data_IF_151830954874
#
_entry.id   IF_151830954874
#
_cell.length_a   1.000
_cell.length_b   1.000
_cell.length_c   1.000
_cell.angle_alpha   90.00
_cell.angle_beta   90.00
_cell.angle_gamma   90.00
#
_symmetry.space_group_name_H-M   'P 1'
#
loop_
_entity.id
_entity.type
_entity.pdbx_description
1 polymer ?
#
# COMPACT_ATOMS: atom_id res chain seq x y z
N UNK A 1 1.29 25.42 4.26
CA UNK A 1 0.13 24.20 3.66
C UNK A 1 0.64 23.27 5.51
N UNK A 2 -0.24 22.24 5.85
CA UNK A 2 -0.28 22.07 7.34
C UNK A 2 0.03 20.08 6.28
N UNK A 3 0.75 19.17 7.31
CA UNK A 3 1.39 17.71 6.88
C UNK A 3 -0.11 17.50 7.53
N UNK A 4 -0.34 16.32 5.52
CA UNK A 4 -1.02 15.64 5.73
C UNK A 4 -1.05 13.98 6.66
N UNK A 5 -1.98 13.40 7.04
CA UNK A 5 -1.77 11.63 6.80
C UNK A 5 -3.11 11.18 6.09
N UNK A 6 -2.50 10.82 5.01
CA UNK A 6 -3.49 9.40 4.42
C UNK A 6 -3.47 8.60 5.25
N UNK A 7 -4.72 7.96 6.39
CA UNK A 7 -4.93 7.17 7.04
C UNK A 7 -5.80 6.02 6.20
N UNK A 8 -5.85 5.76 5.16
CA UNK A 8 -6.59 5.04 4.43
C UNK A 8 -6.36 5.05 2.94
N UNK A 9 -4.67 3.97 2.93
CA UNK A 9 -3.79 4.11 1.60
C UNK A 9 -4.14 2.24 1.68
N UNK A 10 -4.51 2.21 0.35
CA UNK A 10 -3.65 0.71 -0.50
C UNK A 10 -3.30 0.31 -1.03
N UNK A 11 -2.17 -0.31 -1.12
CA UNK A 11 -0.86 -0.30 -2.02
C UNK A 11 -0.97 -2.18 -2.56
N UNK A 12 -0.25 -2.60 -3.93
CA UNK A 12 -0.30 -4.39 -4.10
C UNK A 12 0.58 -4.35 -4.60
N UNK A 13 1.20 -5.34 -4.99
CA UNK A 13 2.27 -5.97 -6.09
C UNK A 13 1.82 -7.13 -6.33
N UNK A 14 1.38 -7.01 -7.44
CA UNK A 14 0.77 -8.70 -8.12
C UNK A 14 1.82 -9.36 -8.39
N UNK A 15 2.99 -8.83 -8.61
CA UNK A 15 4.28 -10.02 -9.10
C UNK A 15 4.66 -10.39 -7.76
N UNK A 16 3.99 -10.13 -6.41
CA UNK A 16 4.41 -11.15 -4.97
C UNK A 16 3.01 -11.77 -4.23
N UNK A 17 2.12 -11.02 -4.56
CA UNK A 17 0.78 -11.64 -3.88
C UNK A 17 -0.08 -11.74 -4.91
N UNK A 18 -1.34 -12.74 -4.61
CA UNK A 18 -2.29 -13.08 -5.41
C UNK A 18 -3.87 -12.18 -4.36
N UNK A 19 -4.30 -11.74 -5.49
CA UNK A 19 -5.63 -11.08 -5.48
C UNK A 19 -6.67 -11.19 -6.17
N UNK A 20 -6.97 -12.53 -5.55
CA UNK A 20 -8.52 -13.06 -6.77
C UNK A 20 -8.83 -12.05 -7.22
N UNK A 21 -9.59 -11.05 -6.57
CA UNK A 21 -10.42 -9.84 -6.47
C UNK A 21 -10.03 -8.56 -7.61
N UNK A 22 -8.78 -8.36 -7.92
CA UNK A 22 -8.14 -7.94 -8.96
C UNK A 22 -8.78 -8.08 -10.52
N UNK A 23 -8.79 -9.44 -10.74
CA UNK A 23 -9.12 -10.18 -12.00
C UNK A 23 -10.29 -9.51 -12.58
N UNK A 24 -10.40 -9.15 -13.81
CA UNK A 24 -11.41 -8.12 -14.20
C UNK A 24 -11.78 -6.93 -13.30
N UNK A 25 -11.39 -6.13 -12.49
CA UNK A 25 -11.32 -4.71 -11.78
C UNK A 25 -10.87 -3.93 -12.71
N UNK A 26 -10.90 -3.90 -13.91
CA UNK A 26 -10.40 -2.87 -15.44
C UNK A 26 -8.90 -2.45 -14.70
N UNK A 27 -8.72 -1.28 -14.27
CA UNK A 27 -8.23 -0.08 -14.11
C UNK A 27 -7.08 -0.58 -12.48
N UNK A 28 -7.95 -1.25 -11.63
CA UNK A 28 -7.35 -1.91 -10.73
C UNK A 28 -6.63 -3.38 -10.42
N UNK A 29 -6.77 -3.67 -11.90
CA UNK A 29 -6.20 -4.88 -12.41
C UNK A 29 -3.97 -4.51 -12.61
N UNK A 30 -3.42 -4.28 -12.12
CA UNK A 30 -2.15 -3.84 -12.09
C UNK A 30 -1.68 -3.62 -10.49
N UNK A 31 -0.28 -3.61 -10.47
CA UNK A 31 0.71 -3.01 -9.13
C UNK A 31 -0.13 -1.86 -8.96
N UNK A 32 -0.04 -1.19 -7.88
CA UNK A 32 0.56 0.20 -6.88
C UNK A 32 1.30 0.22 -6.28
N UNK A 33 2.43 0.68 -6.26
CA UNK A 33 3.78 0.67 -5.18
C UNK A 33 3.86 1.87 -4.57
N UNK A 34 5.13 1.51 -4.05
CA UNK A 34 4.95 3.15 -2.98
C UNK A 34 5.54 3.92 -3.76
N UNK A 35 6.11 3.91 -4.92
CA UNK A 35 6.58 4.73 -5.99
C UNK A 35 5.63 6.02 -6.72
N UNK A 36 4.19 4.53 -6.99
CA UNK A 36 3.12 5.15 -8.13
C UNK A 36 2.55 6.25 -6.69
N UNK A 37 2.36 6.15 -5.65
CA UNK A 37 1.68 6.83 -4.53
C UNK A 37 2.33 8.04 -4.17
N UNK A 38 3.93 8.11 -3.83
CA UNK A 38 4.91 9.23 -3.91
C UNK A 38 4.58 10.29 -5.15
N UNK A 39 4.82 9.53 -6.17
CA UNK A 39 4.09 10.59 -7.72
C UNK A 39 2.58 10.95 -7.28
N UNK A 40 1.58 10.29 -6.77
CA UNK A 40 0.37 10.92 -7.33
C UNK A 40 0.06 11.85 -5.84
N UNK A 41 1.08 11.88 -4.87
CA UNK A 41 0.64 13.04 -3.97
C UNK A 41 1.86 14.30 -3.86
N UNK A 42 2.37 13.74 -5.11
CA UNK A 42 3.85 15.25 -4.82
C UNK A 42 2.83 16.63 -5.06
N UNK A 43 3.42 17.29 -4.31
CA UNK A 43 2.77 18.95 -4.04
C UNK A 43 1.31 18.63 -2.94
N UNK A 44 1.03 17.89 -2.21
CA UNK A 44 -0.30 18.03 -1.78
C UNK A 44 0.36 17.44 0.09
N UNK A 45 1.51 17.91 0.26
CA UNK A 45 2.30 17.99 1.72
C UNK A 45 1.79 16.80 2.28
N UNK A 46 1.79 15.33 1.81
CA UNK A 46 1.28 14.44 2.94
C UNK A 46 2.99 13.75 3.09
N UNK A 47 2.72 13.37 4.41
CA UNK A 47 3.91 13.03 5.30
C UNK A 47 4.15 11.93 5.86
N UNK A 48 2.81 10.56 5.79
CA UNK A 48 2.84 9.97 6.30
C UNK A 48 1.03 9.42 5.70
N UNK A 49 1.63 7.71 5.95
CA UNK A 49 -0.01 7.20 5.32
C UNK A 49 0.00 5.93 6.12
N UNK A 50 -1.18 5.31 6.78
CA UNK A 50 -1.64 4.42 7.00
C UNK A 50 -1.95 3.17 5.98
N UNK A 51 -1.33 2.00 5.86
CA UNK A 51 -1.61 0.82 4.60
C UNK A 51 -2.78 0.42 5.61
N UNK A 52 -3.94 -0.50 4.64
CA UNK A 52 -4.91 -0.99 4.96
C UNK A 52 -4.55 -2.67 4.16
N UNK A 53 -5.12 -3.36 4.66
CA UNK A 53 -4.65 -4.44 3.58
C UNK A 53 -5.62 -5.10 2.66
N UNK A 54 -4.99 -5.80 1.90
CA UNK A 54 -6.02 -5.75 0.50
C UNK A 54 -6.20 -7.19 0.01
N UNK A 55 -6.52 -8.07 0.81
CA UNK A 55 -7.76 -8.78 0.58
C UNK A 55 -7.01 -10.11 -0.10
N UNK A 56 -5.38 -10.00 -0.14
CA UNK A 56 -4.54 -11.32 -0.42
C UNK A 56 -5.49 -12.68 -0.62
N UNK A 57 -4.80 -13.37 -1.25
CA UNK A 57 -4.91 -14.72 -1.01
C UNK A 57 -4.90 -15.22 0.62
N UNK A 58 -5.67 -16.14 1.31
CA UNK A 58 -5.67 -16.32 2.46
C UNK A 58 -4.27 -17.20 3.08
N UNK A 59 -3.17 -17.78 2.06
CA UNK A 59 -2.46 -18.68 2.41
C UNK A 59 -1.60 -17.16 2.67
N UNK A 60 -1.66 -16.49 2.48
CA UNK A 60 -0.54 -15.25 1.64
C UNK A 60 -0.68 -14.13 2.86
N UNK A 61 -1.77 -14.17 4.13
CA UNK A 61 -2.01 -12.80 4.87
C UNK A 61 -0.67 -12.55 6.01
N UNK A 62 -0.16 -13.34 6.15
CA UNK A 62 0.87 -13.52 6.95
C UNK A 62 2.10 -12.97 6.34
N UNK A 63 2.29 -13.42 5.38
CA UNK A 63 3.48 -12.60 4.06
C UNK A 63 3.04 -11.17 3.62
N UNK A 64 1.80 -10.75 3.47
CA UNK A 64 1.44 -9.33 3.70
C UNK A 64 1.83 -8.76 4.77
N UNK A 65 1.24 -8.94 6.04
CA UNK A 65 1.64 -8.59 7.63
C UNK A 65 3.11 -8.06 7.10
N UNK A 66 3.97 -8.91 6.94
CA UNK A 66 5.17 -9.13 7.14
C UNK A 66 5.88 -8.15 6.24
N UNK A 67 5.14 -7.91 4.65
CA UNK A 67 6.18 -7.31 4.14
C UNK A 67 5.73 -6.21 3.94
N UNK A 68 4.35 -5.39 4.59
CA UNK A 68 4.08 -4.61 4.87
C UNK A 68 4.88 -3.20 6.19
N UNK A 69 5.10 -5.09 7.48
CA UNK A 69 5.70 -4.28 8.76
C UNK A 69 7.03 -3.58 8.26
N UNK A 70 7.76 -4.54 7.04
CA UNK A 70 9.07 -3.56 6.58
C UNK A 70 8.62 -2.61 6.08
N UNK A 71 8.36 -2.19 5.47
CA UNK A 71 7.73 -0.94 4.92
C UNK A 71 7.39 0.09 5.76
N UNK A 72 6.71 0.10 6.35
CA UNK A 72 6.62 0.85 7.70
C UNK A 72 8.05 1.08 8.97
N UNK A 73 8.57 0.26 8.57
CA UNK A 73 10.01 0.52 9.07
C UNK A 73 11.18 1.53 8.64
N UNK A 74 10.90 1.01 6.93
CA UNK A 74 11.91 1.58 6.52
C UNK A 74 11.47 3.17 6.64
N UNK A 75 12.69 3.79 7.22
CA UNK A 75 12.71 5.77 7.34
C UNK A 75 12.24 6.45 5.46
N UNK A 76 12.57 5.75 4.59
CA UNK A 76 12.28 6.27 3.22
C UNK A 76 11.61 6.38 2.73
N UNK A 77 10.44 5.40 3.39
CA UNK A 77 8.97 5.59 2.62
C UNK A 77 7.82 6.31 3.57
N UNK A 78 7.03 6.72 2.96
CA UNK A 78 5.90 7.60 3.63
C UNK A 78 5.10 6.80 4.21
N UNK A 79 4.82 5.51 4.46
CA UNK A 79 3.99 4.73 5.34
C UNK A 79 4.65 4.19 6.39
N UNK A 80 3.50 4.55 7.66
CA UNK A 80 3.81 5.13 9.08
C UNK A 80 3.73 3.48 10.24
N UNK A 81 2.33 2.76 9.51
CA UNK A 81 1.70 1.70 10.28
C UNK A 81 0.64 1.32 9.28
N UNK A 82 0.54 -0.27 9.58
CA UNK A 82 -0.57 -1.23 8.87
C UNK A 82 -1.87 -1.15 9.56
N UNK A 83 -3.05 -1.56 9.33
CA UNK A 83 -3.92 -2.66 10.29
C UNK A 83 -4.07 -3.84 9.15
N UNK A 84 -3.69 -4.58 9.27
CA UNK A 84 -4.01 -6.36 8.21
C UNK A 84 -4.16 -6.86 9.59
#
# INVERSE_FOLDING_TARGET
MHPILDTHQHLWDLSRFDLPWVEGAGILNRSFLPEDYATAVEGLAVDGTVYMEVDVSPDQSAAEADYVSQLCADESQLMRAAVV
#
